data_IF_108882109945
#
_entry.id   IF_108882109945
#
_cell.length_a   1.000
_cell.length_b   1.000
_cell.length_c   1.000
_cell.angle_alpha   90.00
_cell.angle_beta   90.00
_cell.angle_gamma   90.00
#
_symmetry.space_group_name_H-M   'P 1'
#
loop_
_entity.id
_entity.type
_entity.pdbx_description
1 polymer ?
#
# COMPACT_ATOMS: atom_id res chain seq x y z
N UNK A 1 -24.96 -43.04 -6.32
CA UNK A 1 -24.13 -42.11 -5.18
C UNK A 1 -23.28 -42.04 -5.02
N UNK A 2 -21.85 -42.71 -5.91
CA UNK A 2 -21.08 -42.38 -5.31
C UNK A 2 -20.12 -42.33 -6.11
N UNK A 3 -20.98 -41.44 -7.14
CA UNK A 3 -20.05 -41.04 -8.37
C UNK A 3 -20.19 -39.13 -8.26
N UNK A 4 -21.17 -38.83 -7.67
CA UNK A 4 -21.64 -37.85 -7.47
C UNK A 4 -20.51 -37.17 -6.58
N UNK A 5 -19.55 -37.72 -6.25
CA UNK A 5 -19.20 -36.82 -4.64
C UNK A 5 -17.30 -36.47 -5.55
N UNK A 6 -16.81 -37.58 -6.75
CA UNK A 6 -15.50 -37.13 -7.28
C UNK A 6 -15.50 -35.89 -8.10
N UNK A 7 -16.76 -35.76 -8.52
CA UNK A 7 -17.15 -34.41 -9.77
C UNK A 7 -17.01 -33.21 -9.13
N UNK A 8 -17.12 -33.17 -7.85
CA UNK A 8 -16.73 -31.91 -7.22
C UNK A 8 -15.40 -31.33 -6.72
N UNK A 9 -14.42 -32.20 -6.87
CA UNK A 9 -13.52 -32.18 -6.08
C UNK A 9 -12.51 -31.57 -7.26
N UNK A 10 -12.32 -31.27 -8.71
CA UNK A 10 -11.59 -30.79 -9.33
C UNK A 10 -12.27 -29.27 -9.68
N UNK A 11 -13.74 -29.33 -9.43
CA UNK A 11 -13.82 -27.84 -9.67
C UNK A 11 -13.49 -27.17 -8.36
N UNK A 12 -13.38 -27.41 -7.11
CA UNK A 12 -12.92 -26.91 -6.70
C UNK A 12 -11.31 -26.59 -6.81
N UNK A 13 -10.56 -27.52 -7.12
CA UNK A 13 -9.57 -27.44 -7.18
C UNK A 13 -8.73 -26.27 -8.16
N UNK A 14 -10.13 -26.23 -9.80
CA UNK A 14 -10.22 -24.97 -10.54
C UNK A 14 -10.36 -23.40 -10.42
N UNK A 15 -11.44 -23.74 -9.25
CA UNK A 15 -11.90 -22.61 -8.91
C UNK A 15 -11.05 -21.92 -7.53
N UNK A 16 -9.73 -22.15 -6.98
CA UNK A 16 -8.67 -21.98 -6.21
C UNK A 16 -7.48 -21.78 -7.45
N UNK A 17 -7.30 -22.37 -8.64
CA UNK A 17 -6.60 -21.82 -9.20
C UNK A 17 -6.66 -20.47 -10.05
N UNK A 18 -8.11 -20.08 -10.21
CA UNK A 18 -8.28 -18.38 -11.07
C UNK A 18 -8.62 -18.02 -10.05
N UNK A 19 -8.44 -17.97 -8.42
CA UNK A 19 -7.77 -16.35 -7.88
C UNK A 19 -6.40 -16.07 -7.81
N UNK A 20 -5.36 -16.66 -8.29
CA UNK A 20 -4.19 -16.59 -8.59
C UNK A 20 -4.27 -15.23 -9.73
N UNK A 21 -4.86 -15.77 -10.67
CA UNK A 21 -4.49 -15.27 -12.22
C UNK A 21 -5.57 -13.00 -12.35
N UNK A 22 -4.33 -13.13 -11.44
CA UNK A 22 -4.29 -11.93 -11.39
C UNK A 22 -5.73 -10.32 -10.65
N UNK A 23 -5.85 -9.10 -11.02
CA UNK A 23 -6.95 -8.80 -10.97
C UNK A 23 -7.61 -8.58 -12.10
N UNK A 24 -9.04 -7.96 -11.59
CA UNK A 24 -10.01 -8.12 -12.97
C UNK A 24 -9.84 -7.01 -13.59
N UNK A 25 -10.21 -6.72 -14.91
CA UNK A 25 -9.80 -6.16 -15.53
C UNK A 25 -11.15 -4.56 -14.95
N UNK A 26 -11.97 -5.04 -14.39
CA UNK A 26 -13.60 -4.05 -13.92
C UNK A 26 -12.93 -3.37 -12.59
N UNK A 27 -11.98 -3.99 -12.30
CA UNK A 27 -11.48 -3.81 -10.82
C UNK A 27 -9.93 -3.02 -11.07
N UNK A 28 -9.66 -3.06 -11.83
CA UNK A 28 -8.75 -1.62 -12.04
C UNK A 28 -9.33 -0.43 -12.74
N UNK A 29 -10.16 -0.91 -13.44
CA UNK A 29 -11.07 0.40 -14.29
C UNK A 29 -11.65 1.38 -12.70
N UNK A 30 -12.19 0.50 -12.49
CA UNK A 30 -12.91 1.30 -11.04
C UNK A 30 -11.88 2.32 -9.68
N UNK A 31 -10.94 1.72 -10.03
CA UNK A 31 -10.16 2.07 -9.29
C UNK A 31 -9.28 3.32 -10.26
N UNK A 32 -8.65 3.03 -11.39
CA UNK A 32 -8.23 3.99 -11.93
C UNK A 32 -9.44 5.17 -11.79
N UNK A 33 -10.45 5.01 -12.55
CA UNK A 33 -11.40 5.70 -12.39
C UNK A 33 -11.67 6.88 -10.77
N UNK A 34 -11.58 6.07 -9.90
CA UNK A 34 -11.78 6.80 -8.65
C UNK A 34 -10.24 7.36 -8.30
N UNK A 35 -9.71 7.17 -8.61
CA UNK A 35 -8.47 7.68 -8.42
C UNK A 35 -8.22 9.22 -9.45
N UNK A 36 -8.47 8.97 -10.39
CA UNK A 36 -8.72 10.34 -10.68
C UNK A 36 -9.62 11.11 -10.54
N UNK A 37 -10.57 10.92 -9.76
CA UNK A 37 -11.39 12.21 -9.01
C UNK A 37 -11.02 12.52 -7.78
N UNK A 38 -10.35 11.96 -6.89
CA UNK A 38 -9.70 12.00 -5.73
C UNK A 38 -8.13 12.50 -6.06
N UNK A 39 -8.38 14.10 -6.04
CA UNK A 39 -6.90 14.62 -6.56
C UNK A 39 -5.68 15.05 -5.14
N UNK A 40 -6.92 15.10 -4.11
CA UNK A 40 -6.50 15.34 -2.61
C UNK A 40 -6.67 14.67 -1.60
N UNK A 41 -6.37 14.01 -0.92
CA UNK A 41 -6.62 13.03 0.51
C UNK A 41 -5.91 13.42 1.60
N UNK A 42 -6.82 13.50 2.61
CA UNK A 42 -6.63 13.73 4.21
C UNK A 42 -7.79 12.98 5.05
N UNK A 43 -6.72 11.84 5.73
CA UNK A 43 -7.33 11.25 6.55
C UNK A 43 -6.49 10.97 7.85
N UNK A 44 -7.09 10.91 9.26
CA UNK A 44 -6.52 9.95 9.59
C UNK A 44 -5.83 8.58 9.65
N UNK A 45 -4.68 8.29 10.51
CA UNK A 45 -4.14 7.04 10.47
C UNK A 45 -3.73 6.71 11.57
N UNK A 46 -4.01 5.26 11.60
CA UNK A 46 -3.30 4.25 12.91
C UNK A 46 -2.79 3.53 12.29
N UNK A 47 -0.81 3.75 12.87
CA UNK A 47 -0.19 2.42 12.54
C UNK A 47 -0.06 1.52 13.80
N UNK A 48 -0.35 0.42 13.54
CA UNK A 48 0.66 -0.81 14.32
C UNK A 48 1.18 -1.48 14.06
N UNK A 49 2.83 -1.33 14.69
CA UNK A 49 3.94 -2.04 14.45
C UNK A 49 4.23 -3.23 15.26
N UNK A 50 4.56 -4.27 15.19
CA UNK A 50 4.82 -5.64 15.85
C UNK A 50 6.39 -5.69 15.90
N UNK A 51 6.88 -5.65 17.02
CA UNK A 51 8.62 -5.87 16.62
C UNK A 51 8.62 -7.08 16.99
N UNK A 52 9.69 -7.89 16.22
CA UNK A 52 9.55 -9.82 16.84
C UNK A 52 10.23 -9.86 18.06
N UNK A 53 10.81 -8.84 18.53
CA UNK A 53 11.41 -9.24 20.28
C UNK A 53 10.70 -8.24 21.30
N UNK A 54 10.10 -7.64 21.02
CA UNK A 54 8.77 -7.01 21.49
C UNK A 54 7.38 -7.77 22.06
N UNK A 55 6.95 -7.80 23.17
CA UNK A 55 6.12 -8.62 23.67
C UNK A 55 4.35 -7.29 23.22
N UNK A 56 4.97 -6.24 23.25
CA UNK A 56 4.21 -5.00 23.16
C UNK A 56 4.29 -4.41 21.59
N UNK A 57 3.04 -4.03 21.04
CA UNK A 57 2.33 -3.53 19.54
C UNK A 57 2.84 -1.93 19.86
N UNK A 58 3.57 -1.53 18.80
CA UNK A 58 3.66 -0.29 19.24
C UNK A 58 2.91 0.68 18.19
N UNK A 59 1.38 1.20 18.67
CA UNK A 59 0.84 2.35 17.61
C UNK A 59 1.18 3.61 17.79
N UNK A 60 1.10 3.84 16.60
CA UNK A 60 1.16 5.20 15.98
C UNK A 60 0.23 5.84 15.37
N UNK A 61 -0.26 7.02 15.47
CA UNK A 61 -0.95 7.63 15.31
C UNK A 61 -0.78 9.22 14.52
N UNK A 62 -1.49 9.53 13.64
CA UNK A 62 -1.70 10.85 12.68
C UNK A 62 -2.29 11.09 12.06
N UNK A 63 -1.58 12.21 10.87
CA UNK A 63 -2.73 12.65 9.61
C UNK A 63 -1.65 12.07 8.45
N UNK A 64 -2.69 11.95 7.50
CA UNK A 64 -2.00 11.80 6.34
C UNK A 64 -2.77 12.71 5.25
N UNK A 65 -1.64 12.74 4.20
CA UNK A 65 -1.91 14.15 3.47
C UNK A 65 -1.55 13.64 1.84
N UNK A 66 -2.00 13.33 1.34
CA UNK A 66 -1.78 13.46 -0.47
C UNK A 66 -2.44 14.18 -1.54
N UNK A 67 -1.27 15.38 -1.97
CA UNK A 67 -1.72 15.82 -3.65
C UNK A 67 -1.35 15.05 -4.56
N UNK A 68 -1.94 14.61 -5.53
CA UNK A 68 -1.81 14.58 -7.01
C UNK A 68 -0.71 14.81 -7.73
N UNK A 69 0.02 16.15 -7.26
CA UNK A 69 0.89 16.73 -7.53
C UNK A 69 2.57 15.68 -7.40
N UNK A 70 1.80 14.88 -6.27
CA UNK A 70 3.28 13.32 -6.15
C UNK A 70 4.13 13.66 -4.81
N UNK A 71 3.27 15.00 -3.98
CA UNK A 71 3.49 15.06 -2.15
C UNK A 71 2.63 14.06 -1.62
N UNK A 72 3.31 13.39 -0.81
CA UNK A 72 2.48 13.01 0.35
C UNK A 72 3.14 13.60 1.51
N UNK A 73 2.29 12.93 2.96
CA UNK A 73 3.11 13.46 4.15
C UNK A 73 1.92 13.27 4.82
N UNK A 74 2.54 12.18 6.26
CA UNK A 74 2.59 11.49 7.25
C UNK A 74 3.31 12.45 8.41
N UNK A 75 2.16 12.99 9.05
CA UNK A 75 2.32 13.89 10.43
C UNK A 75 1.82 13.13 11.66
N UNK A 76 3.02 12.98 12.38
CA UNK A 76 2.60 12.26 13.40
C UNK A 76 1.90 12.55 14.63
N UNK A 77 0.89 12.48 15.23
CA UNK A 77 0.69 13.03 16.56
C UNK A 77 0.92 12.14 17.68
N UNK A 78 1.72 10.76 17.33
CA UNK A 78 1.72 9.86 18.20
C UNK A 78 3.02 8.83 17.47
N UNK A 79 3.93 9.52 17.99
CA UNK A 79 4.71 10.34 18.98
C UNK A 79 4.22 12.21 18.13
N UNK A 80 4.70 12.88 18.69
CA UNK A 80 4.17 13.67 18.74
C UNK A 80 5.38 14.62 18.10
N UNK A 81 4.87 15.39 16.59
CA UNK A 81 6.15 16.40 16.30
C UNK A 81 7.25 15.65 15.26
N UNK A 82 6.89 14.00 14.94
CA UNK A 82 7.59 13.48 13.61
C UNK A 82 6.62 13.77 13.01
N UNK A 83 7.57 13.43 11.24
CA UNK A 83 6.76 13.39 10.50
C UNK A 83 7.56 13.21 8.93
N UNK A 84 6.99 13.05 8.22
CA UNK A 84 7.53 12.00 6.92
C UNK A 84 6.79 12.68 5.52
N UNK A 85 7.46 13.19 4.88
CA UNK A 85 7.58 14.21 3.89
C UNK A 85 7.89 13.09 2.14
N UNK A 86 7.20 12.58 1.85
CA UNK A 86 7.67 12.01 0.09
C UNK A 86 7.37 12.79 -0.65
N UNK A 87 8.49 12.95 -2.32
CA UNK A 87 8.05 13.99 -3.22
C UNK A 87 8.97 12.73 -4.23
N UNK A 88 8.57 13.41 -5.13
CA UNK A 88 9.24 12.50 -6.47
C UNK A 88 10.62 12.11 -6.09
N UNK A 89 11.29 12.74 -6.23
CA UNK A 89 12.63 12.25 -5.89
C UNK A 89 13.57 12.44 -4.59
N UNK A 90 12.62 12.80 -3.26
CA UNK A 90 13.28 12.70 -1.81
C UNK A 90 12.37 12.26 -0.60
N UNK A 91 12.67 11.97 0.16
CA UNK A 91 11.80 11.85 1.31
C UNK A 91 12.77 12.76 2.55
N UNK A 92 11.71 13.16 3.30
CA UNK A 92 12.08 14.39 4.19
C UNK A 92 11.59 13.53 5.48
N UNK A 93 13.03 13.06 6.10
CA UNK A 93 11.95 12.81 7.91
C UNK A 93 12.41 13.34 8.72
N UNK A 94 11.58 13.77 9.92
CA UNK A 94 11.42 14.55 10.64
C UNK A 94 11.16 13.65 12.24
N UNK A 95 12.17 13.26 13.05
CA UNK A 95 11.95 12.37 13.92
C UNK A 95 12.58 12.96 15.06
N UNK A 96 12.23 13.44 16.39
CA UNK A 96 12.62 13.94 17.91
C UNK A 96 13.39 15.18 17.16
N UNK A 97 12.83 16.24 16.76
CA UNK A 97 13.20 17.48 15.83
C UNK A 97 14.46 17.89 15.32
N UNK A 98 15.26 16.52 15.15
CA UNK A 98 15.90 16.26 13.86
C UNK A 98 15.40 16.02 12.24
N UNK A 99 16.05 17.00 11.08
CA UNK A 99 15.37 16.63 9.63
C UNK A 99 16.39 16.21 8.89
N UNK A 100 16.29 14.97 8.29
CA UNK A 100 17.36 14.13 7.30
C UNK A 100 16.48 14.24 5.97
N UNK A 101 16.86 14.43 5.43
CA UNK A 101 16.69 14.62 4.06
C UNK A 101 17.79 13.27 3.27
N UNK A 102 16.97 12.29 2.44
CA UNK A 102 17.37 11.80 1.09
C UNK A 102 16.75 11.40 -0.13
N UNK A 103 17.54 11.18 -1.05
CA UNK A 103 17.28 10.91 -2.51
C UNK A 103 16.46 10.02 -2.72
N UNK A 104 15.38 9.25 -2.91
CA UNK A 104 14.45 7.99 -3.10
C UNK A 104 15.44 7.43 -4.21
N UNK A 105 16.06 7.67 -4.44
CA UNK A 105 17.14 6.88 -5.59
C UNK A 105 18.49 6.21 -4.66
N UNK A 106 18.71 6.74 -3.77
CA UNK A 106 19.74 6.44 -2.83
C UNK A 106 19.38 5.03 -2.27
N UNK A 107 18.35 4.77 -1.91
CA UNK A 107 18.02 3.72 -1.07
C UNK A 107 16.77 2.99 -1.60
N UNK A 108 17.30 1.53 -2.33
CA UNK A 108 15.88 0.32 -3.28
C UNK A 108 15.00 0.65 -2.28
N UNK A 109 15.13 0.46 -0.51
CA UNK A 109 13.60 0.18 -0.07
C UNK A 109 13.08 1.14 0.59
N UNK A 110 13.55 2.49 0.14
CA UNK A 110 12.72 3.81 0.41
C UNK A 110 12.06 3.74 -0.59
N UNK A 111 12.45 3.24 -2.24
CA UNK A 111 12.03 3.79 -3.25
C UNK A 111 10.89 2.66 -3.70
N UNK A 112 10.94 1.36 -3.40
CA UNK A 112 9.74 0.87 -3.03
C UNK A 112 8.82 0.96 -2.07
N UNK A 113 8.70 1.61 -1.20
CA UNK A 113 7.92 1.77 -0.28
C UNK A 113 7.28 3.28 -0.60
N UNK A 114 7.88 4.37 -1.19
CA UNK A 114 6.91 4.98 -1.96
C UNK A 114 6.18 5.11 -3.28
N UNK A 115 7.15 4.05 -4.16
CA UNK A 115 6.27 3.45 -5.16
C UNK A 115 4.58 2.55 -4.63
N UNK A 116 5.05 1.98 -3.47
CA UNK A 116 3.79 1.14 -3.15
C UNK A 116 2.76 2.57 -2.69
N UNK A 117 2.84 3.42 -2.07
CA UNK A 117 2.12 4.48 -1.06
C UNK A 117 1.48 5.44 -2.60
N UNK A 118 2.42 5.41 -3.55
CA UNK A 118 1.86 5.64 -5.00
C UNK A 118 0.99 5.15 -5.72
N UNK A 119 1.29 3.90 -6.27
CA UNK A 119 0.42 3.01 -6.50
C UNK A 119 -0.86 2.77 -5.77
N UNK A 120 -0.96 2.96 -4.33
CA UNK A 120 -2.14 2.47 -3.54
C UNK A 120 -3.11 3.90 -4.04
N UNK A 121 -2.19 5.20 -4.01
CA UNK A 121 -3.24 5.61 -4.29
C UNK A 121 -3.48 6.33 -5.77
N UNK A 122 -2.57 6.64 -6.47
CA UNK A 122 -3.31 6.41 -7.87
C UNK A 122 -3.77 5.32 -8.84
N UNK A 123 -4.12 4.29 -8.01
CA UNK A 123 -4.61 2.97 -8.61
C UNK A 123 -3.81 2.51 -9.94
N UNK A 124 -3.05 3.24 -10.11
CA UNK A 124 -1.82 2.50 -11.02
C UNK A 124 -0.73 1.37 -10.72
N UNK A 125 -1.47 0.10 -10.82
CA UNK A 125 -0.70 -0.75 -10.50
C UNK A 125 0.33 -1.70 -11.35
N UNK A 126 1.15 -0.99 -12.08
CA UNK A 126 1.47 -1.36 -13.43
C UNK A 126 3.07 -0.78 -13.01
N UNK A 127 3.37 0.07 -11.80
CA UNK A 127 4.22 0.37 -11.26
C UNK A 127 5.19 -0.59 -10.83
N UNK A 128 4.29 -1.86 -10.21
CA UNK A 128 4.66 -2.27 -9.45
C UNK A 128 5.43 -3.73 -10.70
N UNK A 129 6.36 -3.82 -10.60
CA UNK A 129 7.99 -4.50 -11.82
C UNK A 129 7.92 -5.89 -11.25
N UNK A 130 8.19 -7.07 -12.53
CA UNK A 130 8.04 -8.51 -12.49
C UNK A 130 8.39 -9.31 -10.86
N UNK A 131 8.74 -8.46 -9.91
CA UNK A 131 9.07 -8.93 -8.71
C UNK A 131 8.02 -9.21 -7.64
N UNK A 132 6.58 -8.24 -8.18
CA UNK A 132 5.38 -8.50 -7.49
C UNK A 132 4.18 -9.22 -8.30
N UNK A 133 3.31 -10.16 -6.76
CA UNK A 133 2.51 -10.69 -7.23
C UNK A 133 1.16 -10.05 -6.64
N UNK A 134 0.46 -9.28 -7.24
CA UNK A 134 -1.34 -8.65 -6.93
C UNK A 134 -1.77 -9.20 -6.83
N UNK A 135 -2.40 -10.02 -5.50
CA UNK A 135 -3.46 -10.69 -5.55
C UNK A 135 -5.23 -10.19 -5.15
N UNK A 136 -6.46 -10.14 -5.97
CA UNK A 136 -7.52 -9.79 -5.27
C UNK A 136 -8.12 -11.08 -4.82
N UNK A 137 -9.10 -10.33 -3.44
CA UNK A 137 -9.91 -11.15 -2.94
C UNK A 137 -11.04 -10.56 -2.20
N UNK A 138 -12.23 -10.66 -2.96
CA UNK A 138 -13.52 -9.79 -2.86
C UNK A 138 -14.09 -10.41 -1.65
N UNK A 139 -14.12 -9.73 -0.46
CA UNK A 139 -15.42 -10.04 0.58
C UNK A 139 -16.50 -10.05 0.86
#
# INVERSE_FOLDING_TARGET
>A
MKIASLLFIPALLLSGLTARAGLPASFKERLAEASRENRTIQCDFTQRKQVRRMKNEIELKGRFYYDNSLAMALDYTVPEGDKVIIRNDRIILKTAGQVTQTATSANPMLQQVALMIRASMTGDLSQFGQGWQIGYTEK
#
